data_IF_002799043532
#
_entry.id   IF_002799043532
#
_cell.length_a   1.000
_cell.length_b   1.000
_cell.length_c   1.000
_cell.angle_alpha   90.00
_cell.angle_beta   90.00
_cell.angle_gamma   90.00
#
_symmetry.space_group_name_H-M   'P 1'
#
loop_
_entity.id
_entity.type
_entity.pdbx_description
1 polymer ?
#
# COMPACT_ATOMS: atom_id res chain seq x y z
N UNK A 1 19.57 32.27 3.84
CA UNK A 1 19.64 31.19 4.09
C UNK A 1 18.59 30.75 3.39
N UNK A 2 18.97 29.62 2.51
CA UNK A 2 18.47 29.21 1.11
C UNK A 2 17.66 27.95 1.56
N UNK A 3 16.19 28.08 1.28
CA UNK A 3 15.02 27.25 1.70
C UNK A 3 15.24 26.11 0.90
N UNK A 4 15.05 25.06 1.62
CA UNK A 4 15.02 23.88 1.28
C UNK A 4 13.51 23.68 0.40
N UNK A 5 13.53 23.38 -0.94
CA UNK A 5 12.57 22.94 -1.97
C UNK A 5 12.05 22.00 -1.42
N UNK A 6 10.87 21.56 -1.02
CA UNK A 6 9.92 20.53 -0.82
C UNK A 6 9.87 19.47 -1.82
N UNK A 7 10.36 17.94 -1.83
CA UNK A 7 10.41 17.34 -2.43
C UNK A 7 8.76 17.07 -2.90
N UNK A 8 8.63 16.70 -4.28
CA UNK A 8 7.48 16.33 -4.87
C UNK A 8 7.08 17.55 -5.77
N UNK A 9 6.96 18.12 -6.66
CA UNK A 9 6.74 18.55 -7.81
C UNK A 9 6.58 17.89 -8.94
N UNK A 10 5.50 16.90 -9.37
CA UNK A 10 4.93 16.65 -10.73
C UNK A 10 3.41 17.20 -10.77
N UNK A 11 4.60 18.46 -11.45
CA UNK A 11 2.99 19.43 -11.42
C UNK A 11 1.98 19.50 -12.66
N UNK A 12 2.68 18.17 -13.86
CA UNK A 12 2.20 18.07 -15.19
C UNK A 12 1.61 16.85 -15.52
N UNK A 13 0.69 16.20 -14.05
CA UNK A 13 -0.04 14.93 -14.30
C UNK A 13 -1.53 15.53 -14.06
N UNK A 14 -1.84 16.76 -12.68
CA UNK A 14 -2.95 17.17 -12.05
C UNK A 14 -3.70 17.09 -12.62
N UNK A 15 -3.08 17.93 -13.78
CA UNK A 15 -4.42 18.28 -15.23
C UNK A 15 -4.77 17.99 -16.23
N UNK A 16 -4.73 16.39 -16.46
CA UNK A 16 -4.73 15.37 -17.23
C UNK A 16 -5.69 14.75 -17.15
N UNK A 17 -6.50 14.38 -18.03
CA UNK A 17 -6.76 13.19 -18.00
C UNK A 17 -6.87 11.69 -18.05
N UNK A 18 -7.46 11.16 -16.76
CA UNK A 18 -6.51 10.01 -16.44
C UNK A 18 -6.96 8.60 -17.50
N UNK A 19 -8.96 9.02 -17.90
CA UNK A 19 -8.75 8.33 -19.71
C UNK A 19 -7.85 8.07 -20.25
N UNK A 20 -6.78 8.79 -20.55
CA UNK A 20 -5.79 9.28 -21.52
C UNK A 20 -4.50 8.71 -21.44
N UNK A 21 -4.32 8.21 -20.77
CA UNK A 21 -3.29 7.28 -19.62
C UNK A 21 -3.35 5.72 -19.21
N UNK A 22 -5.18 5.59 -19.22
CA UNK A 22 -4.85 3.68 -19.26
C UNK A 22 -4.55 2.94 -19.77
N UNK A 23 -4.29 2.53 -21.13
CA UNK A 23 -3.32 2.00 -21.38
C UNK A 23 -1.71 2.18 -21.21
N UNK A 24 -1.38 3.20 -20.61
CA UNK A 24 0.20 3.22 -20.56
C UNK A 24 1.03 1.99 -19.99
N UNK A 25 1.70 1.82 -21.25
CA UNK A 25 3.31 0.85 -20.55
C UNK A 25 4.11 1.28 -19.80
N UNK A 26 3.94 2.79 -18.89
CA UNK A 26 4.64 3.01 -17.79
C UNK A 26 4.35 2.64 -16.64
N UNK A 27 5.02 1.96 -15.84
CA UNK A 27 4.39 1.74 -14.06
C UNK A 27 4.14 2.83 -13.72
N UNK A 28 5.02 4.46 -13.87
CA UNK A 28 4.96 5.42 -12.90
C UNK A 28 3.46 5.48 -13.02
N UNK A 29 3.04 5.92 -14.63
CA UNK A 29 1.84 6.29 -15.12
C UNK A 29 0.43 5.89 -14.31
N UNK A 30 0.67 4.25 -14.20
CA UNK A 30 0.03 3.93 -13.26
C UNK A 30 0.10 4.09 -11.52
N UNK A 31 1.17 4.12 -11.14
CA UNK A 31 1.09 5.00 -9.75
C UNK A 31 0.18 6.43 -9.64
N UNK A 32 0.41 7.28 -10.75
CA UNK A 32 0.61 8.78 -10.41
C UNK A 32 -1.43 8.34 -11.15
N UNK A 33 -2.17 7.97 -11.66
CA UNK A 33 -3.30 8.13 -12.12
C UNK A 33 -4.21 8.65 -11.19
N UNK A 34 -4.37 8.03 -9.51
CA UNK A 34 -5.36 8.66 -9.17
C UNK A 34 -5.23 10.31 -8.84
N UNK A 35 -4.07 10.71 -9.27
CA UNK A 35 -3.80 12.42 -8.85
C UNK A 35 -4.32 13.28 -10.34
N UNK A 36 -4.36 12.11 -11.51
CA UNK A 36 -4.95 12.99 -12.51
C UNK A 36 -6.12 13.61 -12.61
N UNK A 37 -7.41 13.94 -13.56
CA UNK A 37 -8.47 14.58 -13.49
C UNK A 37 -9.43 12.93 -13.95
N UNK A 38 -10.19 12.65 -13.20
CA UNK A 38 -11.68 11.99 -13.69
C UNK A 38 -12.82 12.19 -13.07
N UNK A 39 -14.31 11.98 -13.42
CA UNK A 39 -15.21 12.68 -12.77
C UNK A 39 -15.69 12.41 -11.41
N UNK A 40 -16.18 12.81 -10.97
CA UNK A 40 -16.44 12.76 -9.76
C UNK A 40 -17.49 11.27 -9.60
N UNK A 41 -17.02 9.99 -8.96
CA UNK A 41 -18.35 9.08 -8.80
C UNK A 41 -16.91 8.17 -9.63
N UNK A 42 -16.29 7.91 -10.51
CA UNK A 42 -15.11 6.96 -11.11
C UNK A 42 -13.54 6.93 -9.95
N UNK A 43 -13.99 7.18 -9.19
CA UNK A 43 -12.24 6.96 -8.22
C UNK A 43 -12.18 5.96 -8.21
N UNK A 44 -13.26 5.03 -7.56
CA UNK A 44 -12.88 3.67 -6.81
C UNK A 44 -12.76 2.74 -8.12
N UNK A 45 -13.30 2.32 -9.44
CA UNK A 45 -13.13 2.19 -10.82
C UNK A 45 -11.37 2.90 -11.50
N UNK A 46 -11.18 3.81 -11.00
CA UNK A 46 -9.81 4.32 -11.47
C UNK A 46 -8.65 4.11 -11.16
N UNK A 47 -9.04 4.07 -9.59
CA UNK A 47 -8.31 3.31 -8.81
C UNK A 47 -8.04 1.85 -8.97
N UNK A 48 -9.25 0.88 -9.20
CA UNK A 48 -9.16 0.12 -9.63
C UNK A 48 -8.18 -0.37 -10.72
N UNK A 49 -8.42 0.30 -11.46
CA UNK A 49 -7.74 0.15 -12.66
C UNK A 49 -6.29 0.66 -12.78
N UNK A 50 -5.79 1.12 -11.88
CA UNK A 50 -4.35 1.62 -11.87
C UNK A 50 -3.72 0.62 -11.03
N UNK A 51 -4.28 0.04 -10.22
CA UNK A 51 -3.62 -1.10 -9.48
C UNK A 51 -3.41 -2.61 -10.18
N UNK A 52 -4.59 -2.82 -11.35
CA UNK A 52 -4.61 -4.08 -12.08
C UNK A 52 -3.70 -3.24 -12.86
N UNK A 53 -3.35 -2.65 -14.19
CA UNK A 53 -2.35 -1.64 -14.43
C UNK A 53 -0.90 -2.13 -14.66
N UNK A 54 -0.97 -1.61 -12.70
CA UNK A 54 0.41 -1.39 -12.01
C UNK A 54 0.86 -3.34 -12.26
N UNK A 55 -0.21 -3.94 -11.73
CA UNK A 55 0.22 -5.30 -10.76
C UNK A 55 0.43 -5.98 -12.53
N UNK A 56 0.14 -5.98 -13.54
CA UNK A 56 -0.14 -6.40 -15.11
C UNK A 56 1.78 -5.86 -15.21
N UNK A 57 1.87 -4.75 -15.29
CA UNK A 57 3.33 -4.48 -15.74
C UNK A 57 4.43 -5.10 -15.23
N UNK A 58 4.31 -5.43 -13.84
CA UNK A 58 5.32 -4.99 -12.80
C UNK A 58 5.60 -6.57 -12.17
N UNK A 59 4.67 -6.99 -11.87
CA UNK A 59 4.18 -8.36 -11.02
C UNK A 59 4.01 -8.14 -9.78
N UNK A 60 3.37 -9.03 -8.98
CA UNK A 60 3.16 -9.26 -7.73
C UNK A 60 4.31 -8.73 -6.92
N UNK A 61 5.58 -9.11 -6.99
CA UNK A 61 7.03 -8.80 -5.83
C UNK A 61 6.98 -7.33 -5.52
N UNK A 62 6.91 -6.27 -7.07
CA UNK A 62 7.07 -5.22 -6.98
C UNK A 62 5.93 -4.22 -7.05
N UNK A 63 4.80 -4.90 -7.62
CA UNK A 63 3.17 -4.20 -7.07
C UNK A 63 3.25 -3.57 -5.69
N UNK A 64 3.22 -5.38 -4.86
CA UNK A 64 3.64 -4.77 -3.09
C UNK A 64 4.10 -3.93 -2.45
N UNK A 65 5.22 -3.62 -3.48
CA UNK A 65 6.34 -2.34 -3.01
C UNK A 65 5.73 -0.97 -3.59
N UNK A 66 5.00 -0.87 -4.04
CA UNK A 66 4.13 0.59 -4.55
C UNK A 66 2.92 0.81 -5.05
N UNK A 67 2.24 0.02 -4.60
CA UNK A 67 0.59 -0.32 -4.55
C UNK A 67 0.14 0.74 -3.47
N UNK A 68 0.55 0.85 -2.28
CA UNK A 68 0.49 1.99 -1.52
C UNK A 68 0.51 3.55 -1.68
N UNK A 69 1.66 3.78 -2.92
CA UNK A 69 1.23 5.06 -3.41
C UNK A 69 0.48 5.46 -4.06
N UNK A 70 -0.08 4.10 -4.97
CA UNK A 70 -1.82 4.43 -5.37
C UNK A 70 -2.77 4.83 -4.82
N UNK A 71 -2.97 3.65 -3.23
CA UNK A 71 -3.90 4.30 -2.43
C UNK A 71 -4.09 5.28 -1.86
N UNK A 72 -2.73 5.51 -1.53
CA UNK A 72 -2.07 7.35 -0.86
C UNK A 72 -2.81 8.31 -1.42
N UNK A 73 -2.40 8.37 -2.89
CA UNK A 73 -2.77 9.26 -4.15
C UNK A 73 -4.26 9.44 -4.26
N UNK A 74 -5.22 8.23 -4.23
CA UNK A 74 -6.36 8.22 -4.07
C UNK A 74 -7.38 8.75 -3.12
N UNK A 75 -6.77 8.64 -2.11
CA UNK A 75 -6.91 9.20 -0.68
C UNK A 75 -8.64 8.38 -0.38
N UNK A 76 -8.40 6.98 -0.45
CA UNK A 76 -9.42 5.64 -0.63
C UNK A 76 -10.04 6.02 1.15
N UNK A 77 -11.06 6.17 1.35
CA UNK A 77 -12.01 6.66 2.09
C UNK A 77 -12.29 4.86 2.70
N UNK A 78 -12.72 4.52 3.90
CA UNK A 78 -12.94 3.09 4.55
C UNK A 78 -14.32 2.64 3.90
N UNK A 79 -15.58 3.17 3.60
CA UNK A 79 -16.37 3.22 2.28
C UNK A 79 -16.16 2.70 1.23
N UNK A 80 -15.25 3.39 0.48
CA UNK A 80 -14.63 3.36 -0.60
C UNK A 80 -13.60 2.12 -1.17
N UNK A 81 -13.06 1.88 0.14
CA UNK A 81 -12.03 0.44 0.62
C UNK A 81 -12.78 -0.93 0.57
N UNK A 82 -13.94 -0.82 1.18
CA UNK A 82 -15.04 -2.06 0.85
C UNK A 82 -15.58 -2.04 -0.60
N UNK A 83 -16.15 -1.17 -1.46
CA UNK A 83 -16.59 -1.02 -2.78
C UNK A 83 -14.91 -1.60 -3.63
N UNK A 84 -13.81 -1.04 -2.94
CA UNK A 84 -12.75 -1.29 -3.92
C UNK A 84 -12.11 -3.15 -4.48
N UNK A 85 -12.21 -3.20 -3.04
CA UNK A 85 -12.25 -4.72 -2.42
C UNK A 85 -12.87 -5.47 -3.50
N UNK A 86 -14.29 -5.44 -3.02
CA UNK A 86 -15.23 -6.30 -3.74
C UNK A 86 -15.30 -6.12 -5.15
N UNK A 87 -14.77 -5.01 -5.91
CA UNK A 87 -14.71 -5.09 -7.50
C UNK A 87 -13.42 -5.77 -7.95
N UNK A 88 -11.90 -5.88 -6.90
CA UNK A 88 -10.81 -6.45 -6.96
C UNK A 88 -11.37 -8.20 -7.29
N UNK A 89 -12.06 -8.59 -6.50
CA UNK A 89 -12.62 -10.28 -6.11
C UNK A 89 -13.10 -10.35 -7.65
N UNK A 90 -14.04 -9.61 -7.97
CA UNK A 90 -14.88 -9.97 -9.33
C UNK A 90 -13.63 -9.90 -10.67
N UNK A 91 -12.68 -9.51 -10.89
CA UNK A 91 -11.90 -9.53 -11.60
C UNK A 91 -10.65 -10.59 -11.63
N UNK A 92 -9.85 -11.22 -12.94
CA UNK A 92 -9.31 -12.64 -13.21
C UNK A 92 -8.28 -12.50 -11.88
N UNK A 93 -7.43 -11.65 -12.12
CA UNK A 93 -6.25 -11.12 -11.44
C UNK A 93 -6.37 -10.05 -10.03
N UNK A 94 -7.71 -9.78 -9.88
CA UNK A 94 -8.08 -9.18 -8.57
C UNK A 94 -8.29 -9.73 -7.44
N UNK A 95 -8.45 -11.25 -7.29
CA UNK A 95 -8.34 -11.79 -6.27
C UNK A 95 -6.83 -11.96 -5.74
N UNK A 96 -6.02 -12.17 -6.40
CA UNK A 96 -4.18 -12.23 -6.60
C UNK A 96 -4.12 -10.57 -5.58
N UNK A 97 -4.36 -9.53 -6.10
CA UNK A 97 -4.40 -8.50 -5.97
C UNK A 97 -5.07 -7.94 -4.12
N UNK A 98 -6.61 -8.45 -4.41
CA UNK A 98 -6.73 -8.08 -3.19
C UNK A 98 -6.92 -9.00 -1.95
N UNK A 99 -6.09 -10.89 -1.87
CA UNK A 99 -4.94 -10.89 -1.29
C UNK A 99 -4.04 -10.19 -0.60
N UNK A 100 -2.95 -9.70 -1.82
CA UNK A 100 -1.98 -8.84 -1.24
C UNK A 100 -1.95 -7.93 -0.61
N UNK A 101 -2.98 -6.70 -0.56
CA UNK A 101 -3.91 -5.97 0.11
C UNK A 101 -4.11 -6.10 1.37
N UNK A 102 -5.31 -7.21 1.42
CA UNK A 102 -5.63 -7.82 2.94
C UNK A 102 -4.18 -7.85 4.22
N UNK A 103 -3.63 -9.02 3.15
CA UNK A 103 -2.54 -9.39 3.51
C UNK A 103 -1.37 -8.13 4.58
N UNK A 104 -1.03 -7.27 3.49
CA UNK A 104 -0.59 -5.86 3.88
C UNK A 104 -1.10 -4.92 4.93
N UNK A 105 -2.76 -5.03 4.90
CA UNK A 105 -3.22 -4.35 6.03
C UNK A 105 -3.35 -5.18 7.31
N UNK A 106 -3.14 -6.45 7.24
CA UNK A 106 -2.66 -7.51 8.39
C UNK A 106 -1.58 -6.94 9.17
N UNK A 107 -0.82 -7.20 8.44
CA UNK A 107 0.79 -6.25 8.71
C UNK A 107 0.78 -4.93 9.51
N UNK A 108 0.20 -4.38 9.23
CA UNK A 108 0.27 -2.70 9.76
C UNK A 108 -0.46 -2.80 10.99
N UNK A 109 -1.52 -3.74 10.91
CA UNK A 109 -2.53 -3.46 12.12
C UNK A 109 -1.79 -4.69 13.41
N UNK A 110 -0.92 -5.52 12.97
CA UNK A 110 0.43 -5.82 13.79
C UNK A 110 1.17 -5.32 14.22
N UNK A 111 1.77 -4.06 12.92
CA UNK A 111 2.84 -3.14 13.58
C UNK A 111 2.42 -1.90 14.46
N UNK A 112 1.25 -1.69 14.06
CA UNK A 112 0.72 -0.51 15.09
C UNK A 112 0.47 -1.13 16.54
N UNK A 113 0.01 -2.50 16.70
CA UNK A 113 -0.44 -3.38 18.00
C UNK A 113 1.21 -3.29 18.64
N UNK A 114 2.15 -3.83 17.83
CA UNK A 114 3.31 -3.81 18.72
C UNK A 114 3.94 -2.39 19.07
N UNK A 115 3.87 -1.65 18.26
CA UNK A 115 3.81 0.02 18.36
C UNK A 115 3.42 0.29 19.92
N UNK A 116 1.91 0.42 19.80
CA UNK A 116 1.02 0.80 21.31
C UNK A 116 1.43 -0.26 22.60
N UNK A 117 1.74 -1.48 22.48
CA UNK A 117 2.01 -2.39 23.39
C UNK A 117 3.49 -1.83 24.51
N UNK A 118 4.57 -1.34 22.96
CA UNK A 118 5.26 -0.87 23.77
C UNK A 118 5.20 0.43 24.03
N UNK A 119 4.79 1.46 23.64
CA UNK A 119 4.20 2.57 24.22
C UNK A 119 3.50 2.48 26.38
N UNK A 120 2.61 1.11 26.16
CA UNK A 120 2.35 0.73 27.47
C UNK A 120 3.69 0.32 28.62
N UNK A 121 4.78 -0.02 28.20
CA UNK A 121 5.93 -0.46 28.61
C UNK A 121 6.04 -2.06 28.69
N UNK A 122 4.77 -2.73 27.39
CA UNK A 122 5.09 -4.00 27.61
C UNK A 122 6.20 -4.72 27.15
N UNK A 123 6.88 -6.00 27.77
CA UNK A 123 8.04 -6.56 27.56
C UNK A 123 8.14 -7.33 25.86
N UNK A 124 8.80 -7.62 25.26
CA UNK A 124 8.83 -7.83 23.63
C UNK A 124 8.34 -9.07 23.87
N UNK A 125 8.71 -10.44 24.73
CA UNK A 125 8.15 -11.25 25.35
C UNK A 125 6.49 -11.56 25.06
N UNK A 126 5.73 -10.39 25.98
CA UNK A 126 4.83 -10.11 26.20
C UNK A 126 3.45 -10.06 24.93
N UNK A 127 4.48 -8.64 24.08
CA UNK A 127 3.95 -8.65 22.90
C UNK A 127 3.95 -9.42 21.80
N UNK A 128 5.25 -10.30 21.93
CA UNK A 128 5.51 -11.39 20.92
C UNK A 128 4.14 -12.76 21.18
N UNK A 129 3.77 -12.82 22.10
CA UNK A 129 2.04 -13.77 22.42
C UNK A 129 1.25 -13.32 21.82
N UNK A 130 0.88 -11.84 22.15
CA UNK A 130 0.08 -10.59 21.85
C UNK A 130 -0.25 -10.79 20.53
N UNK A 131 0.65 -10.81 19.68
CA UNK A 131 0.92 -10.32 18.09
C UNK A 131 1.50 -11.84 17.47
N UNK A 132 1.15 -13.20 17.75
CA UNK A 132 1.74 -14.29 17.15
C UNK A 132 3.18 -13.96 16.34
N UNK A 133 4.10 -13.48 17.34
CA UNK A 133 5.34 -13.37 16.54
C UNK A 133 6.48 -14.37 17.74
N UNK A 134 7.92 -13.95 16.94
CA UNK A 134 8.86 -14.77 18.10
C UNK A 134 9.05 -13.38 18.90
N UNK A 135 9.86 -13.26 20.43
CA UNK A 135 10.32 -12.49 21.21
C UNK A 135 11.47 -11.50 19.99
N UNK A 136 12.27 -12.16 19.04
CA UNK A 136 13.59 -11.46 18.59
C UNK A 136 12.84 -10.81 17.18
N UNK A 137 11.99 -11.38 16.79
CA UNK A 137 11.29 -10.61 15.29
C UNK A 137 10.55 -9.03 15.82
N UNK A 138 10.02 -9.52 17.29
CA UNK A 138 9.32 -8.27 17.93
C UNK A 138 10.96 -7.44 18.86
N UNK A 139 11.77 -7.66 18.97
CA UNK A 139 12.97 -6.60 19.38
C UNK A 139 13.72 -6.18 17.37
N UNK A 140 13.30 -7.16 17.02
CA UNK A 140 13.95 -6.38 15.67
C UNK A 140 13.34 -5.05 15.42
N UNK A 141 11.79 -5.27 14.97
CA UNK A 141 10.86 -4.28 14.52
C UNK A 141 10.75 -3.11 15.20
N UNK A 142 10.78 -2.87 16.58
CA UNK A 142 11.03 -2.49 17.66
C UNK A 142 12.40 -1.30 17.27
N UNK A 143 13.51 -2.12 16.86
CA UNK A 143 14.63 -1.36 17.15
C UNK A 143 14.60 -0.67 15.69
N UNK A 144 13.96 -1.27 14.66
CA UNK A 144 13.82 -0.73 13.43
C UNK A 144 13.03 0.91 13.34
N UNK A 145 12.25 0.93 14.73
CA UNK A 145 10.93 2.12 14.60
C UNK A 145 10.37 1.98 13.46
N UNK A 146 10.12 3.22 12.17
CA UNK A 146 9.21 3.37 11.32
C UNK A 146 9.65 2.54 10.09
N UNK A 147 11.03 1.89 10.08
CA UNK A 147 10.82 0.59 9.32
C UNK A 147 10.72 -0.42 9.83
N UNK A 148 9.96 -0.43 10.72
CA UNK A 148 9.91 -2.38 11.22
C UNK A 148 8.76 -2.91 10.41
N UNK A 149 7.77 -2.40 9.90
CA UNK A 149 6.88 -2.79 8.78
C UNK A 149 7.31 -3.64 7.80
N UNK A 150 8.27 -2.93 7.50
CA UNK A 150 8.79 -3.47 5.94
C UNK A 150 9.77 -5.35 6.35
N UNK A 151 10.06 -5.33 8.05
CA UNK A 151 10.38 -6.23 8.29
C UNK A 151 8.95 -7.51 8.67
N UNK A 152 8.05 -6.61 9.04
CA UNK A 152 6.79 -7.76 8.93
C UNK A 152 6.63 -8.60 7.32
N UNK A 153 6.79 -7.05 6.49
CA UNK A 153 6.23 -8.00 5.01
C UNK A 153 7.29 -9.28 4.46
N UNK A 154 8.90 -8.38 4.73
CA UNK A 154 9.84 -8.90 3.64
C UNK A 154 9.97 -10.12 3.78
N UNK A 155 9.85 -11.07 5.19
CA UNK A 155 10.03 -12.53 5.21
C UNK A 155 9.21 -13.71 4.57
N UNK A 156 7.97 -13.32 3.96
CA UNK A 156 7.15 -14.05 3.25
C UNK A 156 7.39 -14.11 1.37
N UNK A 157 8.34 -13.18 1.01
CA UNK A 157 8.78 -12.99 -0.22
C UNK A 157 9.35 -13.83 -1.02
N UNK A 158 9.96 -14.81 -0.17
CA UNK A 158 11.35 -16.18 -0.17
C UNK A 158 10.71 -17.57 0.07
N UNK A 159 9.83 -18.15 -0.44
CA UNK A 159 9.51 -19.37 -0.72
C UNK A 159 8.28 -19.20 -1.87
N UNK A 160 9.41 -19.42 -2.88
CA UNK A 160 8.81 -20.38 -4.25
C UNK A 160 9.58 -20.98 -4.20
#
# INVERSE_FOLDING_TARGET
>A
MQGRLPFFAYPDFIYKQARDYFDSTNPVTQILLPKMNYEPGEKVDDTMRAMTGLFHLVGAALFSKYFDFIYIYADIQDNEQEELLSLLTEKENGMLLSERIQERGRYEEKFQTIMSLRECNMKPKDIANATRLTPEKVREVLASGDKGLNLLIGKNATKH
#
